data_IF_844386685209
#
_entry.id   IF_844386685209
#
_cell.length_a   1.000
_cell.length_b   1.000
_cell.length_c   1.000
_cell.angle_alpha   90.00
_cell.angle_beta   90.00
_cell.angle_gamma   90.00
#
_symmetry.space_group_name_H-M   'P 1'
#
loop_
_entity.id
_entity.type
_entity.pdbx_description
1 polymer ?
#
# COMPACT_ATOMS: atom_id res chain seq x y z
N UNK A 1 -2.78 -13.82 14.83
CA UNK A 1 -1.39 -14.80 14.65
C UNK A 1 -0.46 -14.25 16.23
N UNK A 2 0.45 -15.16 16.57
CA UNK A 2 0.96 -15.58 17.78
C UNK A 2 2.55 -15.25 17.14
N UNK A 3 3.25 -14.62 17.45
CA UNK A 3 4.55 -13.60 17.37
C UNK A 3 5.39 -13.99 18.74
N UNK A 4 5.61 -14.81 18.43
CA UNK A 4 6.85 -15.87 19.90
C UNK A 4 8.07 -14.60 20.16
N UNK A 5 8.64 -14.03 19.12
CA UNK A 5 9.88 -12.91 19.47
C UNK A 5 9.39 -11.94 18.26
N UNK A 6 10.21 -11.00 19.28
CA UNK A 6 10.53 -9.83 18.14
C UNK A 6 11.09 -9.63 16.93
N UNK A 7 10.81 -9.21 16.06
CA UNK A 7 11.56 -9.34 14.57
C UNK A 7 12.65 -8.48 14.29
N UNK A 8 12.84 -7.41 15.39
CA UNK A 8 13.94 -6.75 15.42
C UNK A 8 14.93 -6.88 16.55
N UNK A 9 14.71 -7.24 17.86
CA UNK A 9 15.68 -7.31 18.65
C UNK A 9 15.45 -8.72 19.22
N UNK A 10 14.41 -9.51 18.93
CA UNK A 10 15.15 -10.92 19.50
C UNK A 10 14.25 -11.34 20.58
N UNK A 11 13.49 -10.16 21.27
CA UNK A 11 12.94 -10.61 22.70
C UNK A 11 11.50 -11.36 22.54
N UNK A 12 11.36 -12.20 23.66
CA UNK A 12 9.94 -13.02 24.03
C UNK A 12 9.36 -11.57 23.87
N UNK A 13 7.79 -12.08 22.62
CA UNK A 13 6.53 -11.14 22.67
C UNK A 13 5.54 -12.15 22.93
N UNK A 14 4.48 -11.65 23.71
CA UNK A 14 3.51 -12.24 24.51
C UNK A 14 2.08 -12.34 23.48
N UNK A 15 1.49 -13.41 23.55
CA UNK A 15 -0.28 -13.16 22.63
C UNK A 15 -0.78 -12.00 22.48
N UNK A 16 -0.95 -11.56 21.53
CA UNK A 16 -1.75 -10.55 21.16
C UNK A 16 -0.75 -8.86 21.31
N UNK A 17 -0.05 -9.02 21.73
CA UNK A 17 1.30 -7.99 21.70
C UNK A 17 1.39 -7.76 20.31
N UNK A 18 1.17 -5.81 20.09
CA UNK A 18 1.51 -5.35 18.73
C UNK A 18 3.04 -4.89 18.82
N UNK A 19 3.23 -4.33 19.66
CA UNK A 19 4.61 -3.42 19.67
C UNK A 19 5.56 -4.61 20.59
N UNK A 20 6.51 -4.56 20.51
CA UNK A 20 7.69 -5.11 21.30
C UNK A 20 7.57 -3.91 22.99
N UNK A 21 7.86 -4.62 23.85
CA UNK A 21 8.00 -3.50 25.14
C UNK A 21 9.64 -3.25 24.60
N UNK A 22 10.70 -4.07 24.43
CA UNK A 22 11.65 -3.59 24.47
C UNK A 22 12.13 -2.36 23.60
N UNK A 23 12.23 -2.50 22.33
CA UNK A 23 12.49 -1.84 21.06
C UNK A 23 11.49 -1.05 20.35
N UNK A 24 10.03 -0.94 21.15
CA UNK A 24 8.68 -0.60 20.64
C UNK A 24 8.57 -1.05 19.10
N UNK A 25 9.37 -1.67 18.32
CA UNK A 25 9.28 -2.33 16.96
C UNK A 25 7.63 -2.99 16.92
N UNK A 26 7.03 -2.65 15.98
CA UNK A 26 5.47 -3.40 15.42
C UNK A 26 5.84 -4.67 15.03
N UNK A 27 4.83 -5.72 15.83
CA UNK A 27 5.14 -7.28 15.40
C UNK A 27 4.19 -7.10 13.90
N UNK A 28 3.46 -6.73 13.63
CA UNK A 28 2.55 -6.68 12.40
C UNK A 28 2.38 -5.41 11.35
N UNK A 29 3.25 -5.42 10.62
CA UNK A 29 3.14 -4.51 9.47
C UNK A 29 2.00 -4.33 8.00
N UNK A 30 1.08 -3.12 8.85
CA UNK A 30 -0.11 -2.62 7.67
C UNK A 30 0.53 -1.45 7.17
N UNK A 31 1.80 -0.76 7.29
CA UNK A 31 1.87 0.28 6.07
C UNK A 31 3.27 0.13 5.96
N UNK A 32 3.73 0.82 4.48
CA UNK A 32 4.82 0.83 3.92
C UNK A 32 5.63 1.79 4.61
N UNK A 33 5.00 3.23 5.16
CA UNK A 33 5.39 4.14 6.09
C UNK A 33 6.10 3.62 7.51
N UNK A 34 5.80 2.52 7.97
CA UNK A 34 6.54 1.73 9.20
C UNK A 34 7.95 1.72 8.36
N UNK A 35 8.06 1.22 7.78
CA UNK A 35 9.31 -0.13 7.08
C UNK A 35 10.26 1.46 6.38
N UNK A 36 9.49 2.36 5.93
CA UNK A 36 10.73 3.25 5.60
C UNK A 36 11.01 4.34 6.83
N UNK A 37 10.80 4.32 8.02
CA UNK A 37 11.55 4.93 9.24
C UNK A 37 12.72 3.28 9.48
N UNK A 38 12.76 2.47 9.07
CA UNK A 38 14.03 1.51 9.31
C UNK A 38 14.94 1.62 8.30
N UNK A 39 16.11 1.01 8.99
CA UNK A 39 17.54 1.26 7.75
C UNK A 39 16.92 -0.11 6.66
N UNK A 40 18.22 -0.56 6.04
CA UNK A 40 17.92 -1.65 5.17
C UNK A 40 18.15 -3.37 6.33
N UNK A 41 18.70 -3.31 7.32
CA UNK A 41 19.02 -4.41 8.02
C UNK A 41 17.85 -4.36 8.73
N UNK A 42 17.17 -3.51 9.42
CA UNK A 42 15.85 -3.71 9.68
C UNK A 42 14.64 -4.37 9.19
N UNK A 43 14.58 -3.55 7.83
CA UNK A 43 13.79 -4.49 6.62
C UNK A 43 14.09 -5.75 6.60
N UNK A 44 15.38 -5.85 6.42
CA UNK A 44 15.65 -7.24 6.21
C UNK A 44 15.11 -8.20 7.08
N UNK A 45 15.02 -8.00 8.50
CA UNK A 45 14.78 -8.35 9.66
C UNK A 45 13.32 -9.33 9.56
N UNK A 46 12.56 -7.89 8.71
CA UNK A 46 10.91 -8.49 8.44
C UNK A 46 10.85 -9.25 7.73
N UNK A 47 11.52 -8.85 6.53
CA UNK A 47 11.67 -9.90 5.44
C UNK A 47 11.90 -11.40 5.94
N UNK A 48 12.70 -11.88 6.61
CA UNK A 48 13.20 -13.09 7.25
C UNK A 48 11.89 -13.47 7.88
N UNK A 49 11.46 -12.64 8.86
CA UNK A 49 10.20 -12.75 9.87
C UNK A 49 9.03 -13.32 9.00
N UNK A 50 8.63 -12.47 8.35
CA UNK A 50 7.15 -12.83 7.41
C UNK A 50 7.69 -13.90 6.39
N UNK A 51 8.27 -14.23 5.94
CA UNK A 51 8.95 -15.56 5.46
C UNK A 51 8.90 -16.63 6.31
N UNK A 52 9.04 -16.39 7.18
CA UNK A 52 8.98 -17.71 8.37
C UNK A 52 7.88 -18.07 8.25
N UNK A 53 7.10 -17.17 9.07
CA UNK A 53 5.21 -16.99 9.50
C UNK A 53 4.27 -17.51 8.11
N UNK A 54 4.97 -17.55 6.93
CA UNK A 54 3.80 -17.70 5.55
C UNK A 54 4.23 -18.98 5.34
N UNK A 55 5.57 -19.40 5.60
CA UNK A 55 5.87 -20.51 5.53
C UNK A 55 4.97 -21.73 6.44
N UNK A 56 5.15 -21.36 7.76
CA UNK A 56 4.60 -22.26 9.08
C UNK A 56 3.36 -22.11 9.49
N UNK A 57 2.30 -20.94 8.26
CA UNK A 57 1.47 -20.90 8.11
C UNK A 57 1.35 -20.25 6.99
N UNK A 58 0.61 -21.16 5.87
CA UNK A 58 0.22 -20.71 4.44
C UNK A 58 -1.26 -19.57 4.14
N UNK A 59 -2.07 -20.09 5.40
CA UNK A 59 -3.04 -19.46 5.47
C UNK A 59 -3.33 -17.81 6.19
N UNK A 60 -2.18 -17.83 6.67
CA UNK A 60 -1.81 -16.72 7.34
C UNK A 60 -2.12 -15.23 6.38
N UNK A 61 -3.26 -14.48 6.39
CA UNK A 61 -3.73 -13.52 5.39
C UNK A 61 -2.57 -12.12 6.22
N UNK A 62 -2.80 -12.21 7.47
CA UNK A 62 -1.90 -10.85 8.19
C UNK A 62 -0.41 -10.89 7.94
N UNK A 63 0.52 -12.11 8.07
CA UNK A 63 1.47 -12.62 7.31
C UNK A 63 1.71 -12.13 5.50
N UNK A 64 1.09 -12.68 4.74
CA UNK A 64 1.25 -13.00 3.70
C UNK A 64 0.75 -11.41 3.61
N UNK A 65 -0.07 -10.35 4.06
CA UNK A 65 0.32 -8.70 3.95
C UNK A 65 1.44 -8.36 4.51
N UNK A 66 2.55 -8.31 5.54
CA UNK A 66 3.11 -7.64 6.02
C UNK A 66 4.38 -8.39 4.96
N UNK A 67 4.66 -9.58 4.53
CA UNK A 67 5.51 -9.81 3.26
C UNK A 67 5.57 -9.33 2.12
N UNK A 68 4.27 -9.04 1.68
CA UNK A 68 4.04 -7.98 0.50
C UNK A 68 4.48 -6.93 0.63
N UNK A 69 4.25 -6.37 1.77
CA UNK A 69 4.69 -4.70 2.16
C UNK A 69 5.97 -4.69 1.90
N UNK A 70 6.61 -5.74 2.63
CA UNK A 70 8.07 -5.94 2.94
C UNK A 70 8.82 -5.70 1.41
N UNK A 71 8.16 -6.84 0.83
CA UNK A 71 8.78 -6.62 -0.40
C UNK A 71 8.35 -5.36 -1.34
N UNK A 72 7.27 -4.52 -1.12
CA UNK A 72 7.10 -3.42 -2.08
C UNK A 72 8.01 -2.72 -1.52
N UNK A 73 8.56 -2.45 -0.23
CA UNK A 73 9.66 -1.74 0.42
C UNK A 73 10.98 -1.74 -0.49
N UNK A 74 11.28 -3.33 -0.69
CA UNK A 74 12.26 -3.45 -1.43
C UNK A 74 12.57 -3.45 -2.68
N UNK A 75 11.42 -3.14 -3.16
CA UNK A 75 11.30 -2.92 -5.06
C UNK A 75 10.82 -3.86 -5.28
N UNK A 76 10.87 -5.24 -4.64
CA UNK A 76 10.35 -6.18 -5.31
C UNK A 76 8.94 -6.81 -6.06
N UNK A 77 8.79 -5.64 -7.44
CA UNK A 77 6.79 -5.92 -7.13
C UNK A 77 6.51 -7.05 -7.37
N UNK A 78 7.42 -8.17 -8.40
CA UNK A 78 6.25 -9.45 -8.82
C UNK A 78 5.88 -10.15 -7.27
N UNK A 79 6.68 -10.15 -6.26
CA UNK A 79 6.58 -10.82 -4.93
C UNK A 79 5.74 -10.14 -4.63
N UNK A 80 6.05 -8.97 -4.33
CA UNK A 80 4.66 -8.04 -3.02
C UNK A 80 3.48 -8.61 -4.11
N UNK A 81 3.04 -8.08 -5.58
CA UNK A 81 2.19 -8.60 -5.98
C UNK A 81 1.32 -10.05 -5.77
N UNK A 82 2.17 -11.04 -5.82
CA UNK A 82 2.05 -12.44 -5.24
C UNK A 82 1.51 -12.45 -3.65
N UNK A 83 2.32 -11.69 -3.03
CA UNK A 83 1.48 -11.90 -1.71
C UNK A 83 0.20 -11.32 -1.81
N UNK A 84 0.29 -10.09 -2.27
CA UNK A 84 -1.29 -9.40 -1.88
C UNK A 84 -2.39 -9.76 -2.63
N UNK A 85 -1.76 -10.71 -3.96
CA UNK A 85 -2.87 -11.44 -4.30
C UNK A 85 -3.63 -12.94 -2.99
N UNK A 86 -2.48 -13.37 -2.49
CA UNK A 86 -3.01 -14.45 -1.46
C UNK A 86 -3.65 -13.84 -0.36
N UNK A 87 -3.33 -12.41 0.07
CA UNK A 87 -4.45 -11.67 1.23
C UNK A 87 -5.77 -11.70 0.51
N UNK A 88 -5.57 -11.16 -0.74
CA UNK A 88 -7.34 -11.23 -1.49
C UNK A 88 -8.09 -12.38 -1.58
N UNK A 89 -7.07 -13.69 -1.79
CA UNK A 89 -7.71 -14.51 -1.56
C UNK A 89 -8.31 -15.16 -0.44
N UNK A 90 -7.18 -14.81 0.87
CA UNK A 90 -7.67 -15.30 2.11
C UNK A 90 -8.54 -14.81 2.88
N UNK A 91 -8.69 -13.23 2.49
CA UNK A 91 -9.87 -12.46 3.13
C UNK A 91 -9.55 -11.01 2.53
N UNK A 92 -10.59 -11.48 1.60
CA UNK A 92 -10.91 -10.12 0.44
C UNK A 92 -11.36 -8.92 1.22
N UNK A 93 -11.77 -8.73 2.50
CA UNK A 93 -12.36 -7.83 3.25
C UNK A 93 -11.09 -6.64 3.42
N UNK A 94 -9.78 -7.04 3.85
CA UNK A 94 -8.53 -6.16 3.90
C UNK A 94 -8.55 -5.54 2.20
N UNK A 95 -8.67 -3.72 2.61
CA UNK A 95 -8.05 -3.01 1.52
C UNK A 95 -7.06 -2.41 1.07
N UNK A 96 -6.31 -2.38 2.07
CA UNK A 96 -4.71 -2.86 1.74
C UNK A 96 -4.02 -3.55 0.88
N UNK A 97 -4.70 -4.87 0.72
CA UNK A 97 -4.37 -5.43 -0.27
C UNK A 97 -4.36 -5.09 -1.22
N UNK A 98 -5.47 -4.74 -1.85
CA UNK A 98 -6.17 -4.41 -3.04
C UNK A 98 -5.23 -2.87 -3.52
N UNK A 99 -5.38 -1.71 -2.13
CA UNK A 99 -4.15 -0.57 -2.56
C UNK A 99 -2.69 -1.33 -2.85
N UNK A 100 -2.25 -1.50 -2.07
CA UNK A 100 -0.44 -2.01 -2.42
C UNK A 100 -0.31 -3.20 -3.57
N UNK A 101 -1.42 -3.96 -4.30
CA UNK A 101 -1.48 -4.97 -5.27
C UNK A 101 -1.37 -3.65 -6.04
N UNK A 102 -2.02 -2.82 -6.16
CA UNK A 102 -2.63 -1.93 -7.52
C UNK A 102 -1.03 -0.96 -7.74
N UNK A 103 -0.13 -0.45 -6.37
CA UNK A 103 1.28 -0.25 -6.53
C UNK A 103 2.28 -0.76 -7.40
N UNK A 104 2.34 -2.37 -6.70
CA UNK A 104 2.91 -3.43 -7.07
C UNK A 104 2.72 -3.59 -8.40
N UNK A 105 1.48 -3.27 -9.00
CA UNK A 105 1.33 -3.34 -10.42
C UNK A 105 2.25 -1.88 -11.56
N UNK A 106 2.07 -0.88 -10.72
CA UNK A 106 2.57 0.51 -11.42
C UNK A 106 4.20 0.10 -10.86
N UNK A 107 4.56 -0.07 -10.24
CA UNK A 107 6.19 -0.51 -10.06
C UNK A 107 7.05 0.84 -10.19
N UNK A 108 6.73 1.60 -9.93
CA UNK A 108 7.15 3.28 -9.35
C UNK A 108 7.42 3.42 -10.94
N UNK A 109 6.16 3.17 -12.10
CA UNK A 109 6.18 4.24 -13.33
C UNK A 109 5.71 5.60 -13.05
N UNK A 110 5.59 5.94 -14.23
CA UNK A 110 4.30 6.69 -14.61
C UNK A 110 3.09 6.34 -14.99
N UNK A 111 1.89 6.78 -14.41
CA UNK A 111 0.31 6.09 -14.82
C UNK A 111 0.78 6.33 -16.09
N UNK A 112 0.68 7.33 -16.75
CA UNK A 112 0.45 7.48 -18.24
C UNK A 112 1.11 6.26 -19.19
N UNK A 113 2.25 5.62 -18.53
CA UNK A 113 3.40 4.93 -19.53
C UNK A 113 2.56 3.10 -19.57
N UNK A 114 1.41 3.29 -19.08
CA UNK A 114 0.55 1.72 -18.62
C UNK A 114 0.30 1.35 -19.68
N UNK A 115 -0.09 0.39 -20.37
CA UNK A 115 -1.06 0.02 -21.18
C UNK A 115 -2.40 0.02 -20.43
N UNK A 116 -3.57 0.30 -21.52
CA UNK A 116 -5.02 0.12 -21.21
C UNK A 116 -5.25 -0.85 -20.38
N UNK A 117 -4.69 -2.07 -20.47
CA UNK A 117 -4.90 -3.22 -20.07
C UNK A 117 -4.36 -3.08 -18.41
N UNK A 118 -3.01 -3.08 -18.43
CA UNK A 118 -2.86 -2.71 -17.04
C UNK A 118 -3.81 -1.42 -16.19
N UNK A 119 -3.32 -0.36 -16.46
CA UNK A 119 -4.06 0.48 -15.73
C UNK A 119 -5.69 0.22 -15.54
N UNK A 120 -6.57 -0.88 -16.61
CA UNK A 120 -7.84 -1.06 -16.14
C UNK A 120 -7.32 -1.90 -14.99
N UNK A 121 -6.55 -2.80 -14.82
CA UNK A 121 -6.16 -3.47 -13.78
C UNK A 121 -5.87 -3.08 -12.30
N UNK A 122 -5.07 -1.85 -12.77
CA UNK A 122 -4.68 -1.17 -11.47
C UNK A 122 -5.83 0.16 -10.62
N UNK A 123 -6.59 0.33 -11.59
CA UNK A 123 -7.83 0.86 -11.15
C UNK A 123 -8.81 0.31 -10.44
N UNK A 124 -9.41 -0.82 -11.38
CA UNK A 124 -9.80 -2.24 -10.32
C UNK A 124 -9.48 -2.32 -9.20
N UNK A 125 -8.70 -2.35 -8.89
CA UNK A 125 -7.84 -2.71 -7.46
C UNK A 125 -8.16 -1.36 -6.57
N UNK A 126 -7.64 0.03 -7.22
CA UNK A 126 -7.48 1.04 -6.58
C UNK A 126 -9.06 0.90 -6.31
N UNK A 127 -10.05 0.73 -6.91
CA UNK A 127 -11.56 1.13 -6.56
C UNK A 127 -12.18 0.12 -5.93
N UNK A 128 -11.61 -0.96 -5.36
CA UNK A 128 -12.25 -2.15 -4.96
C UNK A 128 -11.32 -1.78 -3.37
N UNK A 129 -10.28 -1.22 -3.18
CA UNK A 129 -9.68 -0.58 -2.22
C UNK A 129 -10.76 0.31 -1.79
N UNK A 130 -11.05 1.54 -2.26
CA UNK A 130 -11.78 3.06 -1.49
C UNK A 130 -13.39 2.28 -1.68
N UNK A 131 -13.68 1.17 -2.03
CA UNK A 131 -15.17 0.85 -1.85
C UNK A 131 -15.32 -0.24 -0.54
N UNK A 132 -14.30 -0.92 -0.47
CA UNK A 132 -14.35 -1.64 0.66
C UNK A 132 -14.06 -0.52 2.01
N UNK A 133 -12.97 0.21 1.92
CA UNK A 133 -13.06 1.79 3.00
C UNK A 133 -13.13 2.86 2.32
N UNK A 134 -14.09 3.50 2.14
CA UNK A 134 -14.36 5.18 2.03
C UNK A 134 -13.76 5.88 3.13
N UNK A 135 -13.88 5.17 4.25
CA UNK A 135 -13.45 6.49 5.06
C UNK A 135 -11.99 7.06 4.71
N UNK A 136 -10.93 5.60 3.94
CA UNK A 136 -9.68 5.91 4.05
C UNK A 136 -9.28 6.73 2.71
N UNK A 137 -8.74 8.44 2.81
CA UNK A 137 -8.73 8.91 1.81
C UNK A 137 -7.94 8.50 0.87
N UNK A 138 -6.76 8.18 1.39
CA UNK A 138 -5.16 7.43 0.73
C UNK A 138 -5.95 6.56 -0.52
N UNK A 139 -6.96 5.58 -0.64
CA UNK A 139 -7.71 4.96 -1.56
C UNK A 139 -7.74 5.62 -2.73
N UNK A 140 -9.08 6.81 -2.24
CA UNK A 140 -9.74 7.77 -3.27
C UNK A 140 -8.70 8.63 -4.16
N UNK A 141 -7.45 8.98 -3.03
CA UNK A 141 -6.41 9.98 -3.79
C UNK A 141 -5.06 9.07 -4.88
N UNK A 142 -5.48 7.58 -4.62
CA UNK A 142 -4.82 6.65 -5.54
C UNK A 142 -5.69 6.72 -7.02
N UNK A 143 -6.74 6.40 -6.60
CA UNK A 143 -8.12 6.28 -7.59
C UNK A 143 -8.11 7.61 -8.61
N UNK A 144 -7.85 8.91 -7.78
CA UNK A 144 -8.33 10.13 -8.54
C UNK A 144 -6.82 10.48 -9.62
N UNK A 145 -5.78 10.00 -8.80
CA UNK A 145 -4.41 10.39 -9.45
C UNK A 145 -4.38 9.01 -10.73
N UNK A 146 -4.60 8.31 -10.85
CA UNK A 146 -5.65 7.08 -12.14
C UNK A 146 -6.01 7.51 -13.14
N UNK A 147 -7.47 8.54 -12.39
CA UNK A 147 -8.01 9.03 -13.59
C UNK A 147 -7.22 10.17 -14.25
N UNK A 148 -6.63 10.91 -13.66
CA UNK A 148 -6.02 12.34 -13.96
C UNK A 148 -4.71 11.71 -14.80
N UNK A 149 -3.84 11.01 -14.16
CA UNK A 149 -2.60 10.90 -14.98
C UNK A 149 -2.77 9.77 -16.03
N UNK A 150 -3.53 8.75 -16.04
CA UNK A 150 -3.61 7.80 -16.88
C UNK A 150 -4.55 8.55 -17.98
N UNK A 151 -5.89 8.58 -17.71
CA UNK A 151 -7.05 9.16 -18.99
C UNK A 151 -6.96 10.20 -18.97
N UNK A 152 -6.72 11.45 -18.56
CA UNK A 152 -6.54 12.65 -18.89
C UNK A 152 -5.41 12.87 -19.39
N UNK A 153 -4.28 12.78 -19.09
CA UNK A 153 -2.82 12.72 -19.62
C UNK A 153 -2.69 11.95 -20.52
N UNK A 154 -3.26 11.16 -21.06
CA UNK A 154 -4.03 10.60 -22.49
C UNK A 154 -4.54 10.79 -23.34
N UNK A 155 -5.51 12.14 -23.34
CA UNK A 155 -6.14 12.47 -23.88
C UNK A 155 -7.91 11.78 -24.13
N UNK A 156 -7.67 10.41 -23.08
CA UNK A 156 -8.65 9.58 -22.88
C UNK A 156 -10.22 10.45 -22.47
N UNK A 157 -11.30 10.19 -22.42
CA UNK A 157 -12.62 10.22 -21.19
C UNK A 157 -12.08 9.74 -20.09
N UNK A 158 -12.36 10.68 -19.11
CA UNK A 158 -12.25 10.03 -17.86
C UNK A 158 -13.48 8.82 -17.39
N UNK A 159 -13.41 7.68 -16.86
CA UNK A 159 -14.41 7.31 -16.26
C UNK A 159 -15.40 8.01 -15.45
N UNK A 160 -16.52 7.81 -14.65
CA UNK A 160 -17.54 8.88 -13.73
C UNK A 160 -16.68 7.32 -12.45
N UNK A 161 -16.94 8.83 -11.13
CA UNK A 161 -16.34 9.89 -10.99
C UNK A 161 -15.00 10.33 -11.40
N UNK A 162 -15.03 11.80 -11.95
CA UNK A 162 -13.16 11.84 -12.39
C UNK A 162 -12.54 12.27 -11.30
N UNK A 163 -11.38 12.60 -11.71
CA UNK A 163 -10.15 13.20 -10.87
C UNK A 163 -10.99 14.08 -9.59
N UNK A 164 -11.41 15.06 -9.96
CA UNK A 164 -11.95 16.20 -8.93
C UNK A 164 -13.19 16.30 -8.59
N UNK A 165 -13.90 15.31 -9.21
CA UNK A 165 -15.41 14.52 -8.32
C UNK A 165 -14.56 13.67 -7.01
N UNK A 166 -13.71 13.09 -7.43
CA UNK A 166 -13.43 11.66 -6.30
C UNK A 166 -12.00 12.99 -5.10
N UNK A 167 -11.72 14.07 -5.62
CA UNK A 167 -10.91 14.82 -4.66
C UNK A 167 -11.84 15.47 -3.77
N UNK A 168 -12.85 15.88 -4.45
CA UNK A 168 -13.99 16.77 -3.55
C UNK A 168 -14.66 15.29 -2.38
N UNK A 169 -14.64 14.06 -2.95
CA UNK A 169 -15.22 13.10 -1.98
C UNK A 169 -14.32 13.65 -0.48
N UNK A 170 -13.07 13.68 -0.95
CA UNK A 170 -12.01 13.74 0.04
C UNK A 170 -11.27 14.99 0.84
N UNK A 171 -12.05 16.13 0.09
CA UNK A 171 -11.60 17.34 0.95
C UNK A 171 -11.92 17.92 2.22
N UNK A 172 -10.78 18.23 3.42
CA UNK A 172 -10.72 18.46 4.62
C UNK A 172 -10.94 16.95 5.18
N UNK A 173 -10.29 16.06 5.03
CA UNK A 173 -10.10 15.23 5.38
C UNK A 173 -8.35 14.95 5.68
N UNK A 174 -8.05 14.50 6.80
CA UNK A 174 -6.69 14.84 7.28
C UNK A 174 -5.88 13.15 6.36
N UNK A 175 -4.55 13.55 5.62
CA UNK A 175 -4.07 12.37 4.88
C UNK A 175 -3.05 12.86 5.80
N UNK A 176 -1.76 11.54 6.15
CA UNK A 176 -0.63 11.84 6.74
C UNK A 176 -0.16 11.81 5.41
N UNK A 177 0.84 13.29 5.80
CA UNK A 177 1.53 13.72 4.97
C UNK A 177 2.98 12.42 4.57
N UNK A 178 3.23 11.62 5.30
CA UNK A 178 4.62 10.60 4.82
C UNK A 178 3.46 9.37 3.85
N UNK A 179 2.39 9.48 3.95
CA UNK A 179 1.56 8.58 2.91
C UNK A 179 1.58 9.12 2.07
N UNK A 180 1.27 10.66 1.77
CA UNK A 180 1.14 10.98 0.60
C UNK A 180 3.05 11.30 0.06
N UNK A 181 3.44 11.14 0.66
CA UNK A 181 5.20 11.65 0.16
C UNK A 181 5.74 10.06 -0.50
N UNK A 182 5.00 9.17 0.14
CA UNK A 182 5.27 7.63 -0.35
C UNK A 182 4.57 7.15 -1.77
N UNK A 183 3.42 7.74 -1.58
CA UNK A 183 2.40 7.88 -2.87
C UNK A 183 3.33 8.24 -3.86
N UNK A 184 3.69 9.18 -3.79
CA UNK A 184 4.66 10.26 -4.68
C UNK A 184 5.87 9.51 -5.10
N UNK A 185 6.53 8.45 -4.34
CA UNK A 185 7.39 8.01 -4.65
C UNK A 185 7.42 7.03 -5.28
N UNK A 186 6.51 6.30 -5.07
CA UNK A 186 5.88 4.79 -5.76
C UNK A 186 5.08 5.02 -6.86
N UNK A 187 4.12 6.08 -7.08
CA UNK A 187 3.77 6.80 -7.94
C UNK A 187 4.23 7.72 -8.90
N UNK A 188 5.25 7.57 -9.98
CA UNK A 188 5.68 8.91 -10.50
C UNK A 188 4.65 10.38 -10.70
N UNK A 189 4.01 10.85 -10.01
CA UNK A 189 3.09 11.68 -10.33
C UNK A 189 3.77 13.37 -10.78
N UNK A 190 3.21 13.50 -11.59
CA UNK A 190 3.77 15.45 -11.94
C UNK A 190 3.70 15.89 -10.56
N UNK A 191 4.39 16.78 -10.36
CA UNK A 191 5.08 17.75 -8.92
C UNK A 191 3.96 18.99 -8.99
N UNK A 192 2.68 18.95 -9.95
CA UNK A 192 1.98 20.23 -9.87
C UNK A 192 1.02 19.63 -8.84
N UNK A 193 0.36 18.12 -9.15
CA UNK A 193 -0.99 17.65 -8.56
C UNK A 193 -1.14 18.27 -6.78
N UNK A 194 -0.29 17.91 -6.26
CA UNK A 194 -0.12 18.36 -4.59
C UNK A 194 0.25 19.24 -4.26
N UNK A 195 0.85 20.60 -4.78
CA UNK A 195 1.11 21.50 -4.44
C UNK A 195 -0.48 22.31 -4.69
N UNK A 196 -1.25 22.25 -5.81
CA UNK A 196 -2.13 23.06 -6.53
C UNK A 196 -3.67 22.94 -5.35
N UNK A 197 -3.63 21.42 -5.22
CA UNK A 197 -5.02 20.74 -4.65
C UNK A 197 -5.02 19.92 -3.61
N UNK A 198 -4.38 19.70 -2.90
CA UNK A 198 -3.93 19.05 -1.60
C UNK A 198 -3.28 20.24 -0.57
N UNK A 199 -4.19 20.94 0.45
CA UNK A 199 -3.91 21.96 0.95
C UNK A 199 -3.19 21.14 1.71
N UNK A 200 -1.91 20.37 2.06
CA UNK A 200 -1.42 19.90 3.05
C UNK A 200 -1.23 20.80 4.04
N UNK A 201 -1.90 20.40 5.60
CA UNK A 201 -1.63 20.95 6.34
C UNK A 201 -0.47 20.29 7.19
#
# INVERSE_FOLDING_TARGET
>A
MDVSECPQCGAPAKPSQRNCEFCKAEFFITSVAYLGKLDQGGINKYLQHYKKLTKENPDDAEGHLGLGITFLQLGMFPLALKSFERVIELSPEIPQSYYYASLAKIQGRRLMTLSLKEAKDVESLANTAAQIDPANPTFTLLLALIRRDYYEANGMKSPAPNAEELLATIQGREIETKEVERLKAMVLVRQDFFSERLKLV
#
